data_IF_099713074838
#
_entry.id   IF_099713074838
#
_cell.length_a   1.000
_cell.length_b   1.000
_cell.length_c   1.000
_cell.angle_alpha   90.00
_cell.angle_beta   90.00
_cell.angle_gamma   90.00
#
_symmetry.space_group_name_H-M   'P 1'
#
loop_
_entity.id
_entity.type
_entity.pdbx_description
1 polymer ?
#
# COMPACT_ATOMS: atom_id res chain seq x y z
N UNK A 1 -12.39 22.05 15.04
CA UNK A 1 -11.79 20.76 15.50
C UNK A 1 -11.01 21.31 16.73
N UNK A 2 -11.53 20.71 17.67
CA UNK A 2 -9.93 20.77 18.87
C UNK A 2 -9.25 19.78 18.65
N UNK A 3 -8.28 19.73 18.22
CA UNK A 3 -7.08 18.92 18.37
C UNK A 3 -6.79 18.16 19.85
N UNK A 4 -6.95 17.18 19.20
CA UNK A 4 -6.52 16.01 20.48
C UNK A 4 -5.02 16.70 21.30
N UNK A 5 -4.88 17.46 22.01
CA UNK A 5 -3.49 17.03 22.98
C UNK A 5 -3.32 16.73 23.92
N UNK A 6 -4.17 16.08 24.07
CA UNK A 6 -4.60 15.09 25.79
C UNK A 6 -3.73 13.71 25.12
N UNK A 7 -2.90 13.27 25.53
CA UNK A 7 -2.32 12.36 25.87
C UNK A 7 -2.96 11.38 26.67
N UNK A 8 -3.37 11.48 27.50
CA UNK A 8 -4.80 10.60 28.35
C UNK A 8 -5.60 10.19 27.89
N UNK A 9 -6.43 11.24 27.40
CA UNK A 9 -7.71 10.85 26.91
C UNK A 9 -7.68 10.13 25.51
N UNK A 10 -6.02 10.14 24.58
CA UNK A 10 -6.14 9.26 23.27
C UNK A 10 -5.94 7.84 24.13
N UNK A 11 -4.73 7.56 24.97
CA UNK A 11 -4.65 6.31 25.53
C UNK A 11 -6.02 5.98 26.57
N UNK A 12 -7.10 6.45 27.00
CA UNK A 12 -8.01 5.82 27.00
C UNK A 12 -9.11 6.03 26.34
N UNK A 13 -8.94 6.42 25.43
CA UNK A 13 -9.89 5.82 23.62
C UNK A 13 -9.00 4.80 23.36
N UNK A 14 -7.87 4.47 23.03
CA UNK A 14 -7.29 3.15 23.11
C UNK A 14 -7.92 2.11 23.74
N UNK A 15 -7.15 1.94 24.91
CA UNK A 15 -7.69 1.59 25.66
C UNK A 15 -9.52 0.60 26.05
N UNK A 16 -10.25 1.37 25.67
CA UNK A 16 -11.74 1.53 25.58
C UNK A 16 -12.07 0.34 23.82
N UNK A 17 -11.39 1.02 22.82
CA UNK A 17 -11.41 -0.05 22.00
C UNK A 17 -10.61 -1.36 21.78
N UNK A 18 -9.61 -1.56 22.71
CA UNK A 18 -8.95 -2.73 23.16
C UNK A 18 -9.89 -3.87 23.86
N UNK A 19 -10.75 -3.40 24.80
CA UNK A 19 -11.69 -4.05 26.05
C UNK A 19 -12.96 -3.89 24.78
N UNK A 20 -13.38 -2.98 24.09
CA UNK A 20 -14.83 -3.56 23.03
C UNK A 20 -14.38 -4.62 22.24
N UNK A 21 -13.35 -4.65 21.64
CA UNK A 21 -12.95 -5.67 20.47
C UNK A 21 -12.18 -7.15 21.27
N UNK A 22 -12.41 -7.15 22.66
CA UNK A 22 -12.14 -8.35 23.63
C UNK A 22 -13.45 -8.73 23.84
N UNK A 23 -14.61 -8.26 24.22
CA UNK A 23 -15.86 -8.35 24.33
C UNK A 23 -16.35 -9.15 22.79
N UNK A 24 -16.12 -8.54 22.01
CA UNK A 24 -16.38 -9.36 20.57
C UNK A 24 -15.94 -10.23 20.24
N UNK A 25 -14.33 -10.27 20.28
CA UNK A 25 -13.95 -11.77 20.49
C UNK A 25 -13.97 -12.67 20.81
N UNK A 26 -14.35 -12.51 22.29
CA UNK A 26 -14.88 -13.74 23.25
C UNK A 26 -16.75 -13.86 22.62
N UNK A 27 -16.85 -13.34 22.13
CA UNK A 27 -18.62 -13.66 21.60
C UNK A 27 -18.23 -14.21 20.45
N UNK A 28 -17.58 -14.19 19.34
CA UNK A 28 -16.90 -14.84 18.52
C UNK A 28 -16.66 -16.04 18.72
N UNK A 29 -15.75 -16.27 19.72
CA UNK A 29 -15.41 -17.75 20.01
C UNK A 29 -16.71 -18.45 20.65
N UNK A 30 -17.33 -18.00 21.31
CA UNK A 30 -19.28 -19.03 21.84
C UNK A 30 -20.13 -19.26 21.09
N UNK A 31 -19.63 -18.45 19.96
CA UNK A 31 -20.66 -18.73 18.59
C UNK A 31 -20.48 -19.84 18.00
N UNK A 32 -20.66 -20.66 18.59
CA UNK A 32 -20.64 -22.25 17.55
C UNK A 32 -21.20 -22.54 16.57
N UNK A 33 -22.06 -21.74 15.69
CA UNK A 33 -22.45 -21.70 14.63
C UNK A 33 -21.28 -21.00 14.07
N UNK A 34 -20.50 -21.35 12.80
CA UNK A 34 -19.63 -21.44 11.89
C UNK A 34 -20.18 -20.22 10.52
N UNK A 35 -21.44 -20.42 10.74
CA UNK A 35 -21.91 -19.72 9.29
C UNK A 35 -22.90 -18.54 10.22
N UNK A 36 -22.89 -18.14 11.54
CA UNK A 36 -23.52 -17.13 12.31
C UNK A 36 -22.64 -15.91 11.94
N UNK A 37 -23.29 -14.54 12.10
CA UNK A 37 -22.63 -13.05 11.94
C UNK A 37 -22.29 -13.17 13.22
N UNK A 38 -22.19 -11.82 13.49
CA UNK A 38 -21.43 -11.48 15.58
C UNK A 38 -23.21 -11.79 16.14
N UNK A 39 -24.50 -11.28 15.67
CA UNK A 39 -25.90 -11.79 16.52
C UNK A 39 -26.66 -12.92 16.10
N UNK A 40 -26.26 -13.18 14.89
CA UNK A 40 -27.20 -14.23 14.32
C UNK A 40 -26.53 -14.86 13.05
N UNK A 41 -27.79 -15.98 12.52
CA UNK A 41 -27.04 -15.99 10.74
C UNK A 41 -27.18 -15.08 10.15
N UNK A 42 -28.01 -14.12 9.76
CA UNK A 42 -28.54 -12.96 9.02
C UNK A 42 -27.20 -11.36 9.79
N UNK A 43 -26.81 -11.10 8.40
CA UNK A 43 -25.65 -10.04 8.73
C UNK A 43 -26.76 -9.03 8.91
N UNK A 44 -26.18 -8.27 10.06
CA UNK A 44 -27.45 -6.95 10.67
C UNK A 44 -26.00 -5.55 10.54
N UNK A 45 -26.90 -4.43 11.34
CA UNK A 45 -26.94 -3.83 11.88
C UNK A 45 -25.49 -3.83 12.79
N UNK A 46 -25.50 -4.56 13.56
CA UNK A 46 -24.02 -4.69 14.05
C UNK A 46 -22.71 -5.07 13.59
N UNK A 47 -23.41 -5.87 12.45
CA UNK A 47 -22.03 -6.31 11.61
C UNK A 47 -21.06 -5.34 10.75
N UNK A 48 -22.55 -4.18 10.66
CA UNK A 48 -22.12 -3.29 9.38
C UNK A 48 -21.35 -2.22 10.40
N UNK A 49 -21.37 -2.37 11.42
CA UNK A 49 -21.30 -1.11 12.68
C UNK A 49 -19.80 -2.00 12.65
N UNK A 50 -19.49 -2.87 13.25
CA UNK A 50 -18.43 -3.63 13.91
C UNK A 50 -17.33 -3.72 12.54
N UNK A 51 -17.93 -3.80 11.10
CA UNK A 51 -17.28 -3.78 9.91
C UNK A 51 -16.44 -2.51 9.91
N UNK A 52 -17.49 -1.52 9.55
CA UNK A 52 -16.86 -0.10 9.60
C UNK A 52 -15.63 0.64 10.99
N UNK A 53 -15.93 -0.25 11.71
CA UNK A 53 -15.04 -0.12 12.68
C UNK A 53 -13.59 -0.46 12.40
N UNK A 54 -13.25 -1.90 12.29
CA UNK A 54 -12.31 -2.45 11.87
C UNK A 54 -11.82 -2.19 10.21
N UNK A 55 -12.32 -1.69 9.54
CA UNK A 55 -11.83 -1.31 8.43
C UNK A 55 -10.81 0.19 8.74
N UNK A 56 -11.96 1.12 9.25
CA UNK A 56 -10.83 2.13 9.73
C UNK A 56 -10.03 2.15 10.16
N UNK A 57 -9.72 1.05 11.27
CA UNK A 57 -9.07 0.58 12.35
C UNK A 57 -7.60 0.29 11.20
N UNK A 58 -8.12 -0.69 9.83
CA UNK A 58 -7.06 -1.27 9.11
C UNK A 58 -6.27 -0.26 8.03
N UNK A 59 -7.55 0.88 7.94
CA UNK A 59 -6.95 1.91 6.88
C UNK A 59 -5.97 2.88 7.47
N UNK A 60 -5.68 3.02 9.20
CA UNK A 60 -4.89 4.22 9.66
C UNK A 60 -3.72 3.26 10.71
N UNK A 61 -3.84 1.90 9.95
CA UNK A 61 -2.44 1.03 10.34
C UNK A 61 -2.33 0.46 11.69
N UNK A 62 -3.64 0.60 12.34
CA UNK A 62 -3.85 -0.11 13.36
C UNK A 62 -4.48 -1.43 14.03
N UNK A 63 -4.94 -2.26 12.94
CA UNK A 63 -4.83 -3.02 12.64
C UNK A 63 -4.43 -4.37 13.55
N UNK A 64 -2.91 -3.91 13.25
CA UNK A 64 -2.02 -5.07 14.10
C UNK A 64 -1.82 -4.60 15.47
N UNK A 65 -2.28 -3.59 15.87
CA UNK A 65 -2.57 -2.89 17.36
C UNK A 65 -4.01 -4.36 18.09
N UNK A 66 -4.77 -3.80 17.09
CA UNK A 66 -6.19 -4.23 17.90
C UNK A 66 -6.72 -5.42 17.21
N UNK A 67 -6.67 -6.54 16.45
CA UNK A 67 -7.06 -8.05 15.79
C UNK A 67 -6.42 -8.71 15.11
N UNK A 68 -5.23 -8.16 13.90
CA UNK A 68 -4.45 -8.93 12.96
C UNK A 68 -3.60 -9.38 13.28
N UNK A 69 -2.11 -10.22 12.68
CA UNK A 69 -1.28 -11.00 12.91
C UNK A 69 -1.59 -11.83 14.23
N UNK A 70 -2.55 -12.63 14.13
CA UNK A 70 -3.07 -13.40 15.52
C UNK A 70 -3.26 -12.98 16.51
N UNK A 71 -3.35 -11.93 17.01
CA UNK A 71 -3.72 -10.72 18.25
C UNK A 71 -5.59 -11.16 18.49
N UNK A 72 -6.25 -11.41 17.66
CA UNK A 72 -7.54 -11.40 17.74
C UNK A 72 -8.13 -12.58 16.62
N UNK A 73 -7.55 -13.66 16.46
CA UNK A 73 -8.39 -14.65 15.57
C UNK A 73 -9.20 -14.94 14.97
N UNK A 74 -10.48 -14.89 15.67
CA UNK A 74 -11.22 -14.83 15.30
C UNK A 74 -12.32 -13.77 14.58
N UNK A 75 -12.01 -12.41 15.40
CA UNK A 75 -11.98 -10.79 14.16
C UNK A 75 -11.45 -11.01 13.30
N UNK A 76 -10.19 -11.09 13.21
CA UNK A 76 -9.29 -11.63 11.93
C UNK A 76 -9.90 -12.20 11.12
N UNK A 77 -10.39 -13.67 11.76
CA UNK A 77 -11.53 -14.31 10.25
C UNK A 77 -12.31 -14.02 9.88
N UNK A 78 -13.65 -13.12 10.99
CA UNK A 78 -14.67 -11.99 10.90
C UNK A 78 -14.35 -10.73 9.62
N UNK A 79 -13.29 -10.95 9.73
CA UNK A 79 -13.34 -9.34 9.20
C UNK A 79 -12.57 -9.48 7.44
N UNK A 80 -11.96 -11.06 7.33
CA UNK A 80 -11.72 -11.03 6.43
C UNK A 80 -12.67 -12.21 5.90
N UNK A 81 -13.40 -12.51 6.17
CA UNK A 81 -15.18 -12.96 5.72
C UNK A 81 -15.59 -11.96 5.02
N UNK A 82 -16.11 -10.77 6.23
CA UNK A 82 -16.97 -9.43 6.02
C UNK A 82 -16.12 -8.88 4.38
N UNK A 83 -14.77 -8.32 4.32
CA UNK A 83 -14.47 -8.01 3.53
C UNK A 83 -14.50 -8.98 1.48
N UNK A 84 -15.01 -10.15 1.66
CA UNK A 84 -15.59 -10.94 0.42
C UNK A 84 -16.76 -10.44 0.21
N UNK A 85 -17.53 -10.04 0.29
CA UNK A 85 -18.81 -9.40 0.24
C UNK A 85 -18.83 -8.29 -0.56
N UNK A 86 -20.15 -8.65 -1.56
CA UNK A 86 -20.13 -7.20 -2.58
C UNK A 86 -20.38 -5.85 -2.26
N UNK A 87 -21.31 -5.98 -0.93
CA UNK A 87 -21.63 -4.95 -0.38
C UNK A 87 -20.48 -3.72 -0.13
N UNK A 88 -19.61 -4.78 0.51
CA UNK A 88 -17.59 -4.16 1.55
C UNK A 88 -17.49 -3.65 0.33
N UNK A 89 -17.17 -4.84 -1.20
CA UNK A 89 -16.35 -4.15 -2.11
C UNK A 89 -16.66 -2.48 -2.97
N UNK A 90 -17.96 -2.79 -2.61
CA UNK A 90 -18.49 -1.73 -3.52
C UNK A 90 -19.34 -0.32 -2.25
N UNK A 91 -18.42 -0.35 -1.23
CA UNK A 91 -18.68 0.52 -0.38
C UNK A 91 -17.03 1.43 0.09
N UNK A 92 -16.11 0.18 0.19
CA UNK A 92 -15.60 0.29 1.23
C UNK A 92 -14.43 0.64 -0.20
N UNK A 93 -13.67 1.87 -0.53
CA UNK A 93 -12.57 1.97 -1.53
C UNK A 93 -11.11 1.05 -1.21
N UNK A 94 -10.30 0.32 -2.16
CA UNK A 94 -9.15 -0.59 -1.89
C UNK A 94 -7.88 0.22 -1.93
N UNK A 95 -7.12 0.10 -1.05
CA UNK A 95 -5.76 0.67 -0.55
C UNK A 95 -5.31 1.29 -1.76
N UNK A 96 -5.74 1.20 -2.98
CA UNK A 96 -4.92 2.05 -4.01
C UNK A 96 -6.14 3.43 -4.26
N UNK A 97 -7.34 3.01 -3.61
CA UNK A 97 -7.52 4.93 -3.31
C UNK A 97 -7.02 5.84 -2.81
N UNK A 98 -6.44 5.22 -1.34
CA UNK A 98 -5.92 5.93 -0.37
C UNK A 98 -4.18 6.28 -0.78
N UNK A 99 -3.77 5.11 -1.83
CA UNK A 99 -2.31 5.59 -2.40
C UNK A 99 -3.01 6.59 -4.11
N UNK A 100 -4.13 6.77 -4.43
CA UNK A 100 -4.44 7.88 -5.49
C UNK A 100 -4.37 9.39 -4.80
N UNK A 101 -4.70 9.33 -3.51
CA UNK A 101 -4.83 10.81 -2.97
C UNK A 101 -3.24 11.14 -2.88
N UNK A 102 -2.08 10.05 -1.95
CA UNK A 102 -0.74 10.60 -1.61
C UNK A 102 -0.52 10.75 -2.98
N UNK A 103 -0.33 10.16 -4.09
CA UNK A 103 0.22 9.91 -5.30
C UNK A 103 -0.85 10.91 -6.43
N UNK A 104 -0.74 12.34 -5.81
CA UNK A 104 -1.65 13.23 -6.72
C UNK A 104 -1.02 13.18 -8.04
N UNK A 105 -1.96 13.22 -9.19
CA UNK A 105 -1.65 13.29 -10.48
C UNK A 105 -0.43 13.80 -11.11
N UNK A 106 0.09 14.88 -10.66
CA UNK A 106 1.43 16.06 -10.78
C UNK A 106 2.22 15.22 -10.56
N UNK A 107 2.51 14.18 -9.88
CA UNK A 107 3.89 13.52 -9.45
C UNK A 107 4.67 12.54 -10.65
N UNK A 108 3.15 11.71 -11.06
CA UNK A 108 3.22 11.03 -12.23
C UNK A 108 3.80 11.16 -13.55
N UNK A 109 3.71 13.39 -13.83
CA UNK A 109 3.74 13.13 -15.11
C UNK A 109 5.51 13.74 -14.91
N UNK A 110 5.70 14.36 -13.67
CA UNK A 110 7.53 14.70 -13.60
C UNK A 110 8.46 13.35 -13.40
N UNK A 111 8.05 12.38 -12.74
CA UNK A 111 8.76 11.11 -12.98
C UNK A 111 8.71 10.48 -14.27
N UNK A 112 7.91 10.43 -15.21
CA UNK A 112 8.15 9.77 -16.62
C UNK A 112 9.06 10.48 -17.49
N UNK A 113 8.54 11.81 -16.79
CA UNK A 113 9.66 12.74 -17.97
C UNK A 113 11.22 12.76 -17.34
N UNK A 114 11.41 12.65 -16.09
CA UNK A 114 12.86 12.19 -15.60
C UNK A 114 13.22 10.97 -15.77
N UNK A 115 12.48 9.95 -15.68
CA UNK A 115 13.12 8.57 -16.75
C UNK A 115 13.17 8.59 -18.45
N UNK A 116 12.42 9.51 -18.86
CA UNK A 116 13.14 9.68 -20.23
C UNK A 116 14.42 10.50 -20.58
N UNK A 117 14.74 11.45 -19.78
CA UNK A 117 15.49 12.51 -19.82
C UNK A 117 16.68 11.69 -19.56
N UNK A 118 16.63 10.53 -18.62
CA UNK A 118 17.93 9.73 -17.76
C UNK A 118 18.32 8.99 -19.40
N UNK A 119 17.21 8.04 -20.01
CA UNK A 119 17.43 7.32 -20.81
C UNK A 119 17.61 8.06 -22.17
N UNK A 120 17.16 9.02 -22.45
CA UNK A 120 17.72 9.82 -23.89
C UNK A 120 19.39 10.17 -23.14
N UNK A 121 19.46 11.05 -22.40
CA UNK A 121 20.82 11.40 -22.27
C UNK A 121 22.39 10.35 -21.87
N UNK A 122 21.60 8.83 -21.73
CA UNK A 122 22.50 7.98 -21.55
C UNK A 122 22.77 7.00 -23.52
N UNK A 123 21.63 7.27 -24.18
CA UNK A 123 21.51 6.95 -25.50
C UNK A 123 22.21 8.04 -25.87
N UNK A 124 22.48 8.97 -25.72
CA UNK A 124 23.15 10.09 -26.53
C UNK A 124 24.81 10.12 -26.29
N UNK A 125 24.70 10.07 -24.74
CA UNK A 125 26.50 9.69 -24.23
C UNK A 125 27.10 8.06 -24.98
N UNK A 126 26.38 7.21 -25.13
CA UNK A 126 26.70 5.75 -26.09
C UNK A 126 27.26 6.15 -27.09
N UNK A 127 26.59 6.78 -27.72
CA UNK A 127 26.00 7.20 -29.59
C UNK A 127 27.51 8.24 -29.08
N UNK A 128 27.50 9.57 -29.04
CA UNK A 128 28.94 10.03 -28.75
C UNK A 128 29.94 9.17 -28.87
N UNK A 129 30.32 8.66 -27.75
CA UNK A 129 31.29 8.00 -27.18
C UNK A 129 31.84 6.73 -28.63
N UNK A 130 30.77 6.07 -29.05
CA UNK A 130 31.35 5.13 -29.87
C UNK A 130 31.76 5.77 -31.51
N UNK A 131 31.41 7.00 -32.10
CA UNK A 131 31.77 8.04 -32.94
C UNK A 131 32.88 8.51 -32.60
N UNK A 132 33.68 9.06 -31.38
CA UNK A 132 34.77 9.00 -31.20
C UNK A 132 35.85 8.27 -31.17
N UNK A 133 35.44 6.99 -30.91
CA UNK A 133 35.87 5.87 -30.64
C UNK A 133 36.60 5.53 -32.35
N UNK A 134 35.19 5.45 -33.01
CA UNK A 134 35.70 5.17 -34.58
C UNK A 134 36.66 5.96 -35.26
N UNK A 135 36.47 7.72 -34.77
CA UNK A 135 37.08 8.51 -34.93
C UNK A 135 38.71 8.32 -35.22
N UNK A 136 38.87 8.22 -34.09
CA UNK A 136 40.04 7.66 -33.07
C UNK A 136 40.68 6.15 -34.28
N UNK A 137 40.03 5.70 -34.40
CA UNK A 137 40.45 4.56 -34.81
C UNK A 137 40.88 4.30 -36.55
N UNK A 138 40.05 5.62 -37.08
CA UNK A 138 40.54 5.97 -38.98
C UNK A 138 41.77 6.52 -38.84
N UNK A 139 42.24 7.57 -37.76
CA UNK A 139 43.56 8.44 -37.73
C UNK A 139 44.49 7.47 -37.53
N UNK A 140 44.14 6.52 -36.31
CA UNK A 140 45.19 5.62 -36.16
C UNK A 140 45.44 4.66 -37.09
N UNK A 141 45.13 4.10 -38.13
CA UNK A 141 45.04 2.82 -39.10
C UNK A 141 45.50 4.08 -40.25
N UNK A 142 45.13 5.07 -40.64
CA UNK A 142 45.88 6.27 -41.61
C UNK A 142 47.00 6.13 -41.13
N UNK A 143 47.53 6.31 -39.89
CA UNK A 143 48.99 6.76 -39.88
C UNK A 143 49.99 5.56 -39.79
N UNK A 144 49.42 4.19 -39.43
CA UNK A 144 50.01 3.43 -39.36
C UNK A 144 50.06 2.83 -40.59
N UNK A 145 48.88 2.78 -41.97
CA UNK A 145 49.48 2.26 -43.03
C UNK A 145 50.42 3.72 -43.81
N UNK A 146 50.62 4.40 -43.43
CA UNK A 146 51.63 6.07 -43.74
C UNK A 146 52.99 5.19 -43.48
N UNK A 147 53.60 4.39 -42.34
CA UNK A 147 54.57 4.43 -41.82
C UNK A 147 55.09 2.91 -42.27
N UNK A 148 54.17 1.96 -42.61
CA UNK A 148 54.35 0.40 -43.81
C UNK A 148 54.46 0.76 -45.11
N UNK A 149 54.22 1.87 -45.50
CA UNK A 149 54.19 1.80 -46.82
C UNK A 149 55.65 2.73 -47.52
N UNK A 150 57.12 2.34 -47.15
CA UNK A 150 58.22 2.57 -47.13
C UNK A 150 58.94 1.49 -47.42
#
# INVERSE_FOLDING_TARGET
YKTVKDKEAYTRLLDEVDSTLQEVEDQLIQNKDSNSWLVCREFTVADVSLTTLLYRLDVVGLSRKFFSAGRRPCIEAYYERVSTRPSFQATFPTLFYHFKALIGFKVLGATAAALVAIAGGAIYYWKSRSRLIFIINIFFSRKVKMIYNF
#
